data_IF_224877343915
#
_entry.id   IF_224877343915
#
_cell.length_a   1.000
_cell.length_b   1.000
_cell.length_c   1.000
_cell.angle_alpha   90.00
_cell.angle_beta   90.00
_cell.angle_gamma   90.00
#
_symmetry.space_group_name_H-M   'P 1'
#
loop_
_entity.id
_entity.type
_entity.pdbx_description
1 polymer ?
#
# COMPACT_ATOMS: atom_id res chain seq x y z
N UNK A 1 4.33 2.94 -15.06
CA UNK A 1 4.85 4.57 -15.10
C UNK A 1 5.00 5.16 -13.86
N UNK A 2 3.85 4.72 -12.77
CA UNK A 2 4.12 5.09 -11.67
C UNK A 2 4.65 4.58 -10.67
N UNK A 3 6.03 4.48 -10.77
CA UNK A 3 6.44 4.34 -9.65
C UNK A 3 8.00 5.00 -9.08
N UNK A 4 7.93 5.90 -8.39
CA UNK A 4 8.79 6.62 -7.99
C UNK A 4 10.53 6.08 -7.62
N UNK A 5 10.77 4.61 -7.02
CA UNK A 5 11.67 3.88 -7.04
C UNK A 5 12.37 3.54 -8.31
N UNK A 6 11.69 3.45 -9.75
CA UNK A 6 12.23 3.16 -10.56
C UNK A 6 12.86 4.59 -11.20
N UNK A 7 12.85 5.76 -10.75
CA UNK A 7 13.23 7.27 -11.67
C UNK A 7 14.09 7.58 -10.74
N UNK A 8 14.61 7.28 -9.52
CA UNK A 8 15.42 7.71 -9.12
C UNK A 8 17.13 7.02 -9.27
N UNK A 9 18.66 7.43 -9.59
CA UNK A 9 19.07 6.95 -9.25
C UNK A 9 19.37 7.22 -8.32
N UNK A 10 19.12 5.80 -7.33
CA UNK A 10 19.37 5.60 -6.14
C UNK A 10 20.27 4.17 -6.43
N UNK A 11 21.32 4.47 -6.37
CA UNK A 11 22.42 3.07 -6.22
C UNK A 11 22.20 2.25 -5.54
N UNK A 12 21.98 1.16 -5.91
CA UNK A 12 21.09 -0.27 -5.36
C UNK A 12 22.24 -0.92 -4.68
N UNK A 13 22.89 0.13 -3.51
CA UNK A 13 23.84 -1.51 -2.80
C UNK A 13 23.51 -2.27 -2.53
N UNK A 14 23.68 -3.52 -2.80
CA UNK A 14 23.45 -4.81 -2.43
C UNK A 14 23.60 -4.96 -0.69
N UNK A 15 22.75 -4.50 0.03
CA UNK A 15 22.87 -4.48 1.62
C UNK A 15 22.33 -6.06 1.90
N UNK A 16 23.45 -6.70 2.50
CA UNK A 16 22.76 -8.03 2.89
C UNK A 16 21.39 -7.59 4.35
N UNK A 17 20.89 -8.82 4.23
CA UNK A 17 19.51 -8.70 4.66
C UNK A 17 19.65 -8.76 6.71
N UNK A 18 20.97 -8.94 6.87
CA UNK A 18 21.60 -8.99 8.37
C UNK A 18 21.60 -7.80 8.48
N UNK A 19 22.33 -7.27 8.02
CA UNK A 19 23.24 -5.73 7.69
C UNK A 19 22.00 -4.47 7.76
N UNK A 20 20.82 -4.73 7.46
CA UNK A 20 19.62 -3.76 8.09
C UNK A 20 18.85 -4.21 8.98
N UNK A 21 18.43 -5.92 9.17
CA UNK A 21 17.76 -6.02 9.97
C UNK A 21 18.69 -6.23 11.94
N UNK A 22 19.91 -6.25 12.10
CA UNK A 22 20.50 -5.79 13.29
C UNK A 22 20.16 -4.99 14.37
N UNK A 23 20.42 -3.38 13.40
CA UNK A 23 20.04 -2.03 13.91
C UNK A 23 18.21 -1.74 13.99
N UNK A 24 17.85 -2.61 13.04
CA UNK A 24 16.44 -2.30 13.44
C UNK A 24 15.74 -3.06 14.37
N UNK A 25 15.99 -4.22 14.43
CA UNK A 25 15.85 -4.62 15.61
C UNK A 25 16.22 -4.25 17.17
N UNK A 26 17.13 -3.72 16.87
CA UNK A 26 17.68 -2.34 17.76
C UNK A 26 16.63 -1.27 18.60
N UNK A 27 16.35 -1.14 17.34
CA UNK A 27 15.52 0.58 17.37
C UNK A 27 14.38 -0.09 17.70
N UNK A 28 13.67 -0.99 17.33
CA UNK A 28 12.36 -1.62 17.57
C UNK A 28 12.20 -2.16 18.80
N UNK A 29 13.06 -2.30 19.85
CA UNK A 29 13.33 -2.35 21.26
C UNK A 29 12.79 -1.00 22.01
N UNK A 30 13.79 -0.12 21.64
CA UNK A 30 14.31 1.30 21.74
C UNK A 30 13.07 2.15 21.62
N UNK A 31 12.59 2.43 20.50
CA UNK A 31 11.54 3.50 20.02
C UNK A 31 10.14 3.25 20.60
N UNK A 32 9.53 4.21 20.40
CA UNK A 32 8.38 3.97 20.87
C UNK A 32 7.13 3.89 19.63
N UNK A 33 7.07 2.72 18.97
CA UNK A 33 6.31 2.53 17.67
C UNK A 33 5.54 1.25 17.72
N UNK A 34 4.46 0.59 17.34
CA UNK A 34 3.42 -0.23 17.84
C UNK A 34 3.20 -0.92 15.90
N UNK A 35 3.58 -0.35 15.54
CA UNK A 35 3.50 -1.14 13.65
C UNK A 35 4.53 -0.66 12.55
N UNK A 36 5.47 -1.80 12.08
CA UNK A 36 6.34 -1.77 10.79
C UNK A 36 5.44 -1.89 9.66
N UNK A 37 6.10 -0.43 9.09
CA UNK A 37 5.42 -1.01 7.61
C UNK A 37 6.82 -1.51 6.74
N UNK A 38 6.18 -2.47 6.17
CA UNK A 38 6.89 -3.12 5.05
C UNK A 38 6.47 -3.11 3.65
N UNK A 39 7.78 -2.41 2.61
CA UNK A 39 7.26 -2.20 1.53
C UNK A 39 6.54 -0.77 1.15
N UNK A 40 7.20 -0.04 1.92
CA UNK A 40 7.40 1.59 1.64
C UNK A 40 7.48 1.72 -0.01
N UNK A 41 9.03 1.38 0.00
CA UNK A 41 9.71 1.70 -0.99
C UNK A 41 9.60 1.02 -1.84
N UNK A 42 8.90 -0.27 -2.33
CA UNK A 42 8.91 -0.92 -3.31
C UNK A 42 8.14 -2.44 -2.59
N UNK A 43 7.89 -3.10 -3.66
CA UNK A 43 6.95 -4.23 -3.64
C UNK A 43 7.86 -5.58 -2.79
N UNK A 44 7.83 -5.72 -1.50
CA UNK A 44 8.60 -6.77 -1.37
C UNK A 44 8.51 -8.32 -1.70
N UNK A 45 7.33 -8.67 -2.50
CA UNK A 45 7.00 -9.80 -3.48
C UNK A 45 7.46 -9.55 -4.33
N UNK A 46 8.13 -8.73 -4.97
CA UNK A 46 8.60 -8.60 -6.33
C UNK A 46 9.36 -9.96 -6.42
N UNK A 47 9.87 -10.28 -5.41
CA UNK A 47 11.18 -11.57 -5.14
C UNK A 47 11.00 -12.24 -3.60
N UNK A 48 9.52 -12.83 -4.10
CA UNK A 48 8.86 -13.82 -2.78
C UNK A 48 9.80 -14.16 -1.72
N UNK A 49 10.66 -15.04 -1.93
CA UNK A 49 11.33 -15.92 -1.07
C UNK A 49 11.89 -14.74 -0.30
N UNK A 50 12.57 -13.88 -0.81
CA UNK A 50 13.40 -12.44 -0.06
C UNK A 50 12.47 -12.06 0.84
N UNK A 51 11.05 -11.26 0.54
CA UNK A 51 10.12 -10.58 1.50
C UNK A 51 9.69 -11.53 2.07
N UNK A 52 9.22 -13.23 2.01
CA UNK A 52 9.36 -14.23 3.13
C UNK A 52 10.46 -14.12 4.31
N UNK A 53 11.51 -14.17 3.42
CA UNK A 53 12.45 -14.12 4.63
C UNK A 53 12.54 -12.83 5.40
N UNK A 54 12.27 -11.72 4.72
CA UNK A 54 12.11 -10.70 5.96
C UNK A 54 11.06 -9.92 6.52
N UNK A 55 9.44 -10.79 5.96
CA UNK A 55 8.74 -10.96 6.84
C UNK A 55 8.93 -11.32 8.09
N UNK A 56 9.53 -12.78 7.64
CA UNK A 56 10.36 -13.94 9.03
C UNK A 56 10.57 -12.96 10.20
N UNK A 57 11.63 -12.10 9.85
CA UNK A 57 12.60 -11.94 10.77
C UNK A 57 11.63 -10.63 11.52
N UNK A 58 10.97 -9.99 10.66
CA UNK A 58 10.11 -8.40 11.08
C UNK A 58 9.07 -9.25 12.19
N UNK A 59 8.22 -10.08 11.87
CA UNK A 59 7.59 -10.61 12.75
C UNK A 59 8.20 -11.07 14.01
N UNK A 60 8.96 -11.58 14.04
CA UNK A 60 9.90 -11.78 15.45
C UNK A 60 10.10 -10.64 16.49
N UNK A 61 10.04 -9.23 16.12
CA UNK A 61 10.54 -7.96 16.86
C UNK A 61 9.37 -7.61 17.54
N UNK A 62 8.13 -8.39 17.91
CA UNK A 62 7.24 -8.01 18.80
C UNK A 62 6.70 -7.00 18.85
N UNK A 63 6.49 -6.78 17.35
CA UNK A 63 5.66 -5.33 16.89
C UNK A 63 4.62 -5.72 15.70
N UNK A 64 3.92 -4.79 15.53
CA UNK A 64 2.17 -5.41 14.38
C UNK A 64 3.56 -5.04 12.96
N UNK A 65 3.15 -6.00 12.48
CA UNK A 65 3.55 -5.93 10.94
C UNK A 65 2.56 -5.35 9.88
N UNK A 66 2.69 -4.53 8.71
CA UNK A 66 1.87 -3.95 7.88
C UNK A 66 2.73 -4.02 6.37
N UNK A 67 2.20 -4.91 5.62
CA UNK A 67 2.96 -5.07 3.86
C UNK A 67 2.09 -4.36 3.01
N UNK A 68 2.70 -3.93 2.30
CA UNK A 68 2.03 -3.43 0.90
C UNK A 68 2.73 -3.88 -0.09
N UNK A 69 1.43 -4.45 -1.25
CA UNK A 69 2.14 -5.31 -2.65
C UNK A 69 1.26 -4.93 -3.61
N UNK A 70 1.45 -5.03 -4.70
CA UNK A 70 0.64 -5.26 -5.95
C UNK A 70 0.72 -6.19 -6.70
N UNK A 71 1.74 -7.40 -5.92
CA UNK A 71 1.72 -8.99 -6.47
C UNK A 71 0.43 -9.98 -6.06
N UNK A 72 0.39 -10.87 -7.23
CA UNK A 72 -0.38 -12.12 -6.98
C UNK A 72 0.27 -12.65 -6.29
N UNK A 73 -0.70 -12.86 -5.37
CA UNK A 73 0.23 -13.89 -3.91
C UNK A 73 -1.11 -15.15 -4.04
N UNK A 74 0.04 -16.40 -4.14
CA UNK A 74 -0.82 -17.57 -4.57
C UNK A 74 0.46 -18.97 -3.72
N UNK A 75 -0.33 -19.91 -3.95
CA UNK A 75 0.55 -21.17 -3.15
C UNK A 75 1.16 -21.35 -2.45
N UNK A 76 2.63 -21.73 -2.09
CA UNK A 76 3.58 -21.49 -1.08
C UNK A 76 4.11 -20.27 -0.51
N UNK A 77 3.75 -18.98 -1.52
CA UNK A 77 3.96 -18.20 -0.62
C UNK A 77 2.67 -17.66 0.26
N UNK A 78 1.05 -18.18 0.22
CA UNK A 78 0.38 -18.22 1.25
C UNK A 78 0.28 -18.74 2.56
N UNK A 79 0.93 -19.98 2.37
CA UNK A 79 1.46 -20.83 3.30
C UNK A 79 2.29 -19.98 4.13
N UNK A 80 3.27 -19.54 3.58
CA UNK A 80 4.41 -18.72 4.65
C UNK A 80 3.50 -17.77 5.15
N UNK A 81 2.77 -17.03 4.54
CA UNK A 81 1.95 -15.83 5.15
C UNK A 81 1.07 -16.30 6.01
N UNK A 82 0.43 -17.34 5.83
CA UNK A 82 -0.76 -18.19 6.88
C UNK A 82 0.62 -18.50 8.48
N UNK A 83 1.54 -19.36 8.17
CA UNK A 83 2.44 -19.49 9.33
C UNK A 83 2.87 -17.99 10.28
N UNK A 84 3.37 -16.86 9.48
CA UNK A 84 3.82 -15.95 9.91
C UNK A 84 2.78 -15.64 10.62
N UNK A 85 1.58 -15.10 10.34
CA UNK A 85 0.41 -14.59 10.62
C UNK A 85 0.12 -15.61 12.35
N UNK A 86 0.12 -16.90 12.03
CA UNK A 86 -0.63 -17.67 13.28
C UNK A 86 0.93 -17.11 14.29
N UNK A 87 2.36 -17.48 14.20
CA UNK A 87 3.35 -17.38 14.93
C UNK A 87 2.90 -15.27 15.18
N UNK A 88 2.96 -14.33 14.71
CA UNK A 88 2.47 -12.80 15.02
C UNK A 88 1.20 -12.79 15.80
N UNK A 89 -0.16 -14.07 15.82
CA UNK A 89 -0.84 -14.27 16.19
C UNK A 89 -0.98 -14.52 18.36
N UNK A 90 0.24 -15.75 18.36
CA UNK A 90 0.59 -16.18 18.87
C UNK A 90 1.02 -15.03 20.08
N UNK A 91 1.38 -14.38 19.48
CA UNK A 91 2.80 -12.90 20.36
C UNK A 91 1.62 -11.94 20.54
N UNK A 92 0.67 -12.27 19.96
CA UNK A 92 -0.25 -10.95 20.48
C UNK A 92 -0.15 -9.87 19.23
N UNK A 93 0.10 -9.53 18.24
CA UNK A 93 0.84 -8.89 17.44
C UNK A 93 0.02 -9.44 15.86
N UNK A 94 -0.11 -8.84 15.54
CA UNK A 94 -0.98 -8.80 14.30
C UNK A 94 -0.20 -8.58 12.62
N UNK A 95 -0.24 -9.06 11.72
CA UNK A 95 0.01 -9.17 10.33
C UNK A 95 -1.21 -8.63 9.93
N UNK A 96 -0.58 -7.34 8.96
CA UNK A 96 -2.22 -6.83 7.96
C UNK A 96 -1.30 -6.73 6.67
N UNK A 97 -2.25 -6.12 6.09
CA UNK A 97 -1.86 -6.16 4.09
C UNK A 97 -2.52 -4.69 3.41
N UNK A 98 -1.66 -4.34 2.25
CA UNK A 98 -2.52 -2.96 1.72
C UNK A 98 -1.97 -3.60 0.33
N UNK A 99 -3.06 -3.94 -0.04
CA UNK A 99 -3.00 -4.43 -2.04
C UNK A 99 -3.25 -3.06 -2.86
N UNK A 100 -2.60 -2.69 -3.08
CA UNK A 100 -2.38 -1.81 -4.24
C UNK A 100 -2.69 -1.41 -5.44
N UNK A 101 -4.06 -0.82 -5.46
CA UNK A 101 -4.72 -0.86 -6.75
C UNK A 101 -5.23 0.74 -7.28
N UNK A 102 -4.54 1.81 -8.10
CA UNK A 102 -4.83 2.82 -8.37
C UNK A 102 -5.94 3.32 -9.42
N UNK A 103 -6.11 2.12 -10.54
CA UNK A 103 -7.26 2.33 -11.45
C UNK A 103 -7.53 0.85 -11.95
N UNK A 104 -8.49 0.72 -12.66
CA UNK A 104 -9.12 -0.74 -13.11
C UNK A 104 -8.69 -0.76 -14.73
N UNK A 105 -9.31 -0.55 -15.72
CA UNK A 105 -9.25 -0.76 -17.27
C UNK A 105 -8.03 0.18 -17.27
N UNK A 106 -7.53 1.21 -16.92
CA UNK A 106 -6.31 1.94 -17.47
C UNK A 106 -5.34 1.61 -16.83
N UNK A 107 -5.01 0.27 -15.65
CA UNK A 107 -4.07 -0.30 -15.94
C UNK A 107 -3.02 -0.72 -15.82
N UNK A 108 -3.25 -1.02 -17.14
CA UNK A 108 -1.88 -1.99 -18.20
C UNK A 108 -0.99 -0.44 -18.70
N UNK A 109 -2.07 0.89 -18.73
CA UNK A 109 -1.12 1.98 -19.56
C UNK A 109 -0.37 2.60 -17.93
N UNK A 110 -0.82 2.84 -16.76
CA UNK A 110 -0.69 3.84 -15.86
C UNK A 110 0.22 2.51 -14.71
N UNK A 111 0.39 1.50 -14.73
CA UNK A 111 0.73 0.57 -13.84
C UNK A 111 1.52 -0.49 -15.07
N UNK A 112 2.18 -0.68 -15.94
CA UNK A 112 2.54 -1.21 -16.86
C UNK A 112 3.71 -2.69 -16.20
N UNK A 113 3.52 -3.33 -16.40
CA UNK A 113 4.20 -4.71 -15.37
C UNK A 113 4.08 -5.02 -13.89
N UNK A 114 2.96 -4.68 -13.59
CA UNK A 114 2.15 -4.95 -12.57
C UNK A 114 0.83 -6.20 -13.04
N UNK A 115 0.63 -7.23 -11.83
CA UNK A 115 -0.69 -7.91 -11.62
C UNK A 115 -1.96 -7.38 -12.28
N UNK A 116 -2.72 -7.84 -13.27
CA UNK A 116 -3.82 -6.96 -13.23
C UNK A 116 -4.43 -6.57 -12.18
N UNK A 117 -5.36 -5.93 -12.47
CA UNK A 117 -6.66 -5.49 -11.19
C UNK A 117 -7.23 -7.09 -10.72
N UNK A 118 -7.49 -7.54 -11.77
CA UNK A 118 -8.32 -8.73 -10.94
C UNK A 118 -7.37 -9.93 -10.52
N UNK A 119 -5.86 -10.23 -10.99
CA UNK A 119 -5.57 -11.20 -10.10
C UNK A 119 -4.86 -9.72 -8.81
N UNK A 120 -4.83 -8.51 -8.37
CA UNK A 120 -4.93 -7.99 -7.25
C UNK A 120 -6.34 -8.68 -5.92
N UNK A 121 -6.91 -8.60 -6.77
CA UNK A 121 -8.14 -8.59 -6.04
C UNK A 121 -8.24 -9.99 -5.39
N UNK A 122 -7.88 -11.19 -6.51
CA UNK A 122 -7.24 -12.66 -5.91
C UNK A 122 -6.88 -12.47 -4.95
N UNK A 123 -5.45 -11.52 -4.65
CA UNK A 123 -4.87 -11.67 -3.57
C UNK A 123 -5.56 -11.07 -2.29
N UNK A 124 -6.41 -9.96 -2.57
CA UNK A 124 -7.55 -9.58 -1.19
C UNK A 124 -8.13 -10.58 -1.07
N UNK A 125 -8.88 -11.65 -1.68
CA UNK A 125 -9.37 -12.98 -1.17
C UNK A 125 -8.76 -13.73 -1.03
N UNK A 126 -7.54 -14.48 -0.78
CA UNK A 126 -6.42 -15.03 -0.94
C UNK A 126 -5.83 -14.98 0.72
N UNK A 127 -5.44 -13.27 1.03
CA UNK A 127 -5.39 -12.88 2.60
C UNK A 127 -6.14 -12.82 3.14
N UNK A 128 -7.54 -12.95 2.56
CA UNK A 128 -9.53 -13.02 3.04
C UNK A 128 -9.44 -14.40 3.96
N UNK A 129 -8.66 -15.28 3.33
CA UNK A 129 -9.18 -16.76 3.09
C UNK A 129 -8.09 -17.26 4.40
N UNK A 130 -6.85 -17.10 4.42
CA UNK A 130 -5.84 -17.09 4.92
C UNK A 130 -5.87 -15.98 6.79
N UNK A 131 -7.08 -15.36 6.74
CA UNK A 131 -7.42 -14.90 8.27
C UNK A 131 -6.07 -13.68 8.01
N UNK A 132 -5.62 -12.94 7.17
CA UNK A 132 -4.65 -11.56 7.03
C UNK A 132 -5.81 -10.56 6.80
N UNK A 133 -6.27 -9.31 7.42
CA UNK A 133 -7.03 -7.83 7.73
C UNK A 133 -6.03 -7.39 6.18
N UNK A 134 -6.97 -7.14 5.45
CA UNK A 134 -6.77 -6.64 3.74
C UNK A 134 -7.06 -5.52 3.56
N UNK A 135 -6.64 -4.27 3.72
CA UNK A 135 -7.30 -2.88 2.75
C UNK A 135 -6.52 -2.65 1.17
N UNK A 136 -7.76 -1.87 0.57
CA UNK A 136 -7.00 -1.60 -0.49
C UNK A 136 -6.75 -0.19 -0.88
N UNK A 137 -5.48 0.01 -1.21
CA UNK A 137 -4.44 1.50 -1.24
C UNK A 137 -5.01 2.29 -2.61
N UNK A 138 -6.20 2.55 -2.36
CA UNK A 138 -6.65 3.21 -4.23
C UNK A 138 -5.81 4.72 -3.61
N UNK A 139 -4.48 4.65 -3.93
CA UNK A 139 -3.68 5.99 -4.24
C UNK A 139 -2.38 5.49 -4.94
N UNK A 140 -2.31 6.83 -5.63
CA UNK A 140 -3.08 8.10 -5.98
C UNK A 140 -4.57 8.30 -6.52
N UNK A 141 -5.70 9.00 -5.95
CA UNK A 141 -6.89 9.38 -7.24
C UNK A 141 -6.43 9.99 -8.01
N UNK A 142 -5.99 9.64 -9.19
CA UNK A 142 -5.44 10.14 -10.56
C UNK A 142 -6.54 11.30 -11.36
N UNK A 143 -6.55 11.97 -11.75
CA UNK A 143 -7.29 13.25 -12.49
C UNK A 143 -7.88 12.75 -13.55
N UNK A 144 -7.18 11.97 -14.15
CA UNK A 144 -7.47 11.47 -15.76
C UNK A 144 -8.32 10.34 -15.76
N UNK A 145 -8.14 9.59 -14.85
CA UNK A 145 -9.02 8.12 -14.45
C UNK A 145 -10.80 8.32 -14.32
N UNK A 146 -11.45 7.94 -14.98
CA UNK A 146 -12.89 8.26 -14.38
C UNK A 146 -13.34 7.68 -12.78
N UNK A 147 -14.07 8.04 -12.25
CA UNK A 147 -14.74 7.77 -11.11
C UNK A 147 -15.56 6.54 -10.90
N UNK A 148 -16.07 5.73 -12.09
CA UNK A 148 -16.55 4.56 -12.29
C UNK A 148 -15.21 3.49 -12.30
N UNK A 149 -14.03 3.72 -12.55
CA UNK A 149 -12.81 2.68 -12.38
C UNK A 149 -12.94 2.46 -10.72
N UNK A 150 -13.10 3.86 -9.82
CA UNK A 150 -12.99 3.84 -8.56
C UNK A 150 -14.37 3.04 -7.99
N UNK A 151 -15.15 3.16 -8.39
CA UNK A 151 -16.55 2.43 -7.79
C UNK A 151 -16.34 0.57 -8.59
N UNK A 152 -15.90 0.33 -9.64
CA UNK A 152 -15.68 -0.83 -9.57
C UNK A 152 -14.71 -1.52 -9.11
N UNK A 153 -13.48 -0.90 -8.12
CA UNK A 153 -12.41 -1.32 -7.47
C UNK A 153 -13.22 -1.59 -6.03
N UNK A 154 -14.11 -0.69 -5.73
CA UNK A 154 -15.10 -0.60 -4.20
C UNK A 154 -15.75 -1.74 -4.56
N UNK A 155 -16.56 -2.06 -5.81
CA UNK A 155 -17.40 -3.10 -5.76
C UNK A 155 -17.19 -5.07 -5.98
N UNK A 156 -15.85 -4.73 -6.26
CA UNK A 156 -14.47 -6.16 -6.22
C UNK A 156 -14.01 -6.20 -4.85
N UNK A 157 -13.63 -5.05 -4.26
CA UNK A 157 -13.26 -5.13 -2.64
C UNK A 157 -13.92 -5.80 -1.95
N UNK A 158 -15.58 -4.64 -1.83
CA UNK A 158 -16.37 -5.40 -0.77
C UNK A 158 -16.84 -6.79 -1.10
N UNK A 159 -16.81 -6.92 -2.70
CA UNK A 159 -17.10 -8.76 -2.72
C UNK A 159 -15.95 -9.65 -2.33
N UNK A 160 -14.56 -9.36 -2.36
CA UNK A 160 -13.61 -9.55 -1.75
C UNK A 160 -13.31 -9.43 0.06
N UNK A 161 -14.29 -9.37 0.72
CA UNK A 161 -14.69 -8.64 2.37
C UNK A 161 -13.10 -8.14 2.69
N UNK A 162 -12.51 -6.88 2.14
CA UNK A 162 -11.35 -6.28 2.24
C UNK A 162 -11.95 -5.57 3.28
N UNK A 163 -10.99 -4.90 4.61
CA UNK A 163 -11.51 -4.56 5.57
C UNK A 163 -12.12 -3.17 5.18
N UNK A 164 -11.00 -2.22 4.05
CA UNK A 164 -11.75 -1.10 3.40
C UNK A 164 -10.30 -0.39 2.24
N UNK A 165 -10.60 0.88 2.36
CA UNK A 165 -10.20 1.57 1.47
C UNK A 165 -9.48 2.57 1.48
N UNK A 166 -8.41 3.13 1.24
CA UNK A 166 -7.43 3.53 1.91
C UNK A 166 -7.25 5.03 0.03
N UNK A 167 -7.93 6.13 0.06
CA UNK A 167 -7.73 6.51 -0.55
C UNK A 167 -6.60 8.49 -0.49
N UNK A 168 -5.92 8.71 -1.24
CA UNK A 168 -5.50 9.75 -1.51
C UNK A 168 -4.55 10.79 -2.60
N UNK A 169 -4.20 11.74 -2.48
CA UNK A 169 -3.51 12.22 -3.30
C UNK A 169 -2.22 12.08 -4.02
N UNK A 170 -2.04 13.11 -4.81
CA UNK A 170 -1.50 12.54 -6.17
C UNK A 170 -0.02 13.38 -5.02
N UNK A 171 1.18 12.83 -5.44
CA UNK A 171 2.54 13.06 -5.33
C UNK A 171 3.06 13.20 -6.67
N UNK A 172 4.16 14.54 -6.71
CA UNK A 172 4.61 14.67 -7.76
C UNK A 172 6.14 15.83 -7.19
N UNK A 173 7.47 14.71 -7.47
CA UNK A 173 8.54 15.36 -7.25
C UNK A 173 8.69 16.64 -7.96
N UNK A 174 9.44 17.81 -7.79
CA UNK A 174 10.00 19.16 -8.30
C UNK A 174 10.59 18.63 -9.15
N UNK A 175 10.79 17.24 -10.12
CA UNK A 175 10.62 17.14 -11.48
C UNK A 175 9.34 16.83 -12.34
N UNK A 176 8.13 16.65 -11.50
CA UNK A 176 7.37 16.34 -12.37
C UNK A 176 7.36 15.07 -12.75
N UNK A 177 8.90 13.94 -12.71
CA UNK A 177 8.89 12.14 -12.69
C UNK A 177 7.57 11.82 -12.65
N UNK A 178 6.82 11.81 -11.35
CA UNK A 178 5.58 10.77 -11.22
C UNK A 178 4.70 11.50 -12.06
N UNK A 179 4.29 12.29 -12.40
CA UNK A 179 3.15 13.00 -13.53
C UNK A 179 3.16 13.38 -15.25
N UNK A 180 4.48 12.52 -15.09
CA UNK A 180 4.39 12.37 -16.57
C UNK A 180 3.40 11.77 -17.56
N UNK A 181 3.09 10.80 -17.12
CA UNK A 181 1.81 10.29 -17.91
C UNK A 181 0.65 10.54 -17.74
N UNK A 182 1.05 12.03 -16.91
CA UNK A 182 -1.02 12.50 -16.74
C UNK A 182 -0.62 13.43 -17.81
N UNK A 183 -2.20 13.88 -18.83
CA UNK A 183 -2.16 15.07 -20.05
C UNK A 183 -1.86 15.79 -19.14
N UNK A 184 -0.84 16.92 -19.18
CA UNK A 184 -1.05 18.51 -18.53
C UNK A 184 -2.28 19.04 -18.29
N UNK A 185 -3.39 18.95 -19.54
CA UNK A 185 -4.45 19.38 -19.22
C UNK A 185 -4.93 19.09 -17.97
N UNK A 186 -5.19 17.76 -17.57
CA UNK A 186 -6.02 17.30 -16.46
C UNK A 186 -5.17 17.56 -15.50
N UNK A 187 -3.41 17.66 -15.12
CA UNK A 187 -2.94 17.87 -14.02
C UNK A 187 -3.20 19.52 -13.95
N UNK A 188 -3.57 20.51 -14.64
CA UNK A 188 -3.99 21.83 -14.66
C UNK A 188 -4.98 22.51 -14.05
N UNK A 189 -5.90 20.77 -14.09
CA UNK A 189 -7.39 21.51 -13.46
C UNK A 189 -7.70 20.72 -12.09
N UNK A 190 -6.20 20.21 -11.32
CA UNK A 190 -6.38 19.79 -9.94
C UNK A 190 -5.69 21.03 -9.29
N UNK A 191 -6.50 21.31 -7.95
CA UNK A 191 -5.52 22.21 -6.97
C UNK A 191 -4.30 21.75 -6.63
N UNK A 192 -3.60 22.34 -6.27
CA UNK A 192 -2.13 21.77 -6.24
C UNK A 192 -1.37 22.75 -5.03
N UNK A 193 -0.75 21.83 -4.24
CA UNK A 193 -0.07 22.80 -3.39
C UNK A 193 1.63 22.12 -3.30
N UNK A 194 2.64 22.97 -3.46
CA UNK A 194 4.01 22.51 -3.04
C UNK A 194 4.48 22.81 -1.32
N UNK A 195 4.95 21.67 -1.12
CA UNK A 195 5.47 21.76 0.19
C UNK A 195 6.78 20.78 0.54
N UNK A 196 6.97 20.87 1.84
CA UNK A 196 7.99 19.55 2.32
C UNK A 196 6.97 18.55 3.33
N UNK A 197 7.93 17.56 2.96
CA UNK A 197 7.66 16.12 3.07
C UNK A 197 8.38 15.12 4.38
N UNK A 198 7.32 14.70 5.16
CA UNK A 198 9.13 14.67 6.24
C UNK A 198 9.02 13.12 6.17
N UNK A 199 8.43 11.99 4.56
CA UNK A 199 8.52 10.83 4.38
C UNK A 199 9.67 10.88 3.67
N UNK A 200 10.36 12.00 2.90
CA UNK A 200 11.04 11.85 1.86
C UNK A 200 12.41 12.26 2.07
N UNK A 201 13.35 11.82 2.60
CA UNK A 201 14.62 12.18 2.92
C UNK A 201 15.60 13.01 1.55
N UNK A 202 15.20 12.42 0.21
CA UNK A 202 16.53 12.58 -0.59
C UNK A 202 15.47 13.90 -1.81
N UNK A 203 14.16 13.68 -1.30
CA UNK A 203 13.52 14.77 -2.19
C UNK A 203 12.38 15.85 -0.93
N UNK A 204 12.74 16.06 -0.51
CA UNK A 204 11.76 17.23 0.67
C UNK A 204 11.00 18.23 0.35
N UNK A 205 10.54 18.26 -0.56
CA UNK A 205 9.78 19.10 -1.78
C UNK A 205 9.14 18.55 -2.60
N UNK A 206 7.65 18.63 -2.43
CA UNK A 206 6.53 18.06 -3.12
C UNK A 206 5.43 18.31 -3.30
N UNK A 207 4.92 18.15 -4.87
CA UNK A 207 4.10 19.06 -4.85
C UNK A 207 2.51 18.08 -4.86
N UNK A 208 1.93 18.62 -3.66
CA UNK A 208 0.54 17.71 -3.95
C UNK A 208 -0.40 17.99 -4.55
N UNK A 209 -1.47 17.43 -5.40
CA UNK A 209 -2.38 17.10 -6.17
C UNK A 209 -3.59 16.40 -5.67
N UNK A 210 -4.63 17.53 -5.12
CA UNK A 210 -5.53 17.13 -4.81
C UNK A 210 -7.13 18.24 -5.01
N UNK A 211 -7.79 16.97 -5.66
CA UNK A 211 -9.63 17.56 -5.64
C UNK A 211 -9.99 17.37 -4.46
N UNK A 212 -9.78 17.96 -3.32
CA UNK A 212 -10.53 17.34 -2.43
C UNK A 212 -12.67 17.49 -2.45
N UNK A 213 -13.07 18.09 -3.46
CA UNK A 213 -14.17 17.44 -3.43
C UNK A 213 -14.84 16.36 -4.46
N UNK A 214 -13.66 15.71 -5.34
CA UNK A 214 -13.53 14.56 -5.85
C UNK A 214 -13.77 13.36 -4.89
N UNK A 215 -13.06 13.66 -3.81
CA UNK A 215 -12.06 13.03 -3.29
C UNK A 215 -13.58 12.46 -2.00
N UNK A 216 -13.88 13.74 -1.48
CA UNK A 216 -15.10 13.48 -1.09
C UNK A 216 -15.90 12.91 -1.25
N UNK A 217 -16.16 13.23 -2.48
CA UNK A 217 -17.30 12.24 -3.46
C UNK A 217 -16.92 10.84 -3.59
N UNK A 218 -15.93 10.29 -3.74
CA UNK A 218 -15.45 9.07 -3.87
C UNK A 218 -15.71 8.30 -2.86
N UNK A 219 -14.93 8.81 -1.42
CA UNK A 219 -15.14 8.26 -0.18
C UNK A 219 -16.72 7.86 0.09
N UNK A 220 -17.82 8.92 0.04
CA UNK A 220 -19.23 9.00 -0.14
C UNK A 220 -19.77 7.48 -0.64
N UNK A 221 -19.04 7.36 -2.03
CA UNK A 221 -19.81 6.46 -3.31
C UNK A 221 -19.46 4.82 -2.54
N UNK A 222 -18.26 4.99 -1.89
CA UNK A 222 -17.32 3.81 -1.65
C UNK A 222 -18.46 3.44 -0.19
N UNK A 223 -18.79 4.51 0.65
CA UNK A 223 -19.55 4.06 2.03
C UNK A 223 -20.94 3.85 1.55
N UNK A 224 -21.42 4.28 0.76
CA UNK A 224 -22.86 4.42 0.30
C UNK A 224 -22.65 2.25 0.26
N UNK A 225 -21.78 1.89 -0.75
CA UNK A 225 -21.85 0.84 -0.99
C UNK A 225 -21.94 -0.24 0.11
N UNK A 226 -21.59 0.25 1.39
CA UNK A 226 -21.15 -0.62 2.63
C UNK A 226 -19.57 -0.89 2.80
N UNK A 227 -19.01 -0.20 1.97
CA UNK A 227 -17.24 0.02 2.08
C UNK A 227 -16.92 0.85 3.34
N UNK A 228 -15.54 0.91 4.04
CA UNK A 228 -15.01 1.47 5.06
C UNK A 228 -14.20 2.40 4.08
N UNK A 229 -13.85 3.60 4.84
CA UNK A 229 -12.91 4.40 3.55
C UNK A 229 -12.02 5.29 4.44
N UNK A 230 -10.68 5.42 4.27
CA UNK A 230 -9.81 5.89 4.94
C UNK A 230 -8.52 7.07 4.26
N UNK A 231 -7.78 8.25 4.91
CA UNK A 231 -7.71 9.15 4.25
C UNK A 231 -5.96 8.58 4.67
N UNK A 232 -5.82 7.82 5.79
CA UNK A 232 -4.20 7.14 6.05
C UNK A 232 -4.43 5.77 6.46
N UNK A 233 -3.70 5.77 5.72
CA UNK A 233 -3.22 4.24 6.48
C UNK A 233 -2.39 3.79 7.65
N UNK A 234 -2.43 4.55 8.51
CA UNK A 234 -2.02 4.27 9.99
C UNK A 234 -3.50 4.49 10.72
N UNK A 235 -4.25 5.15 10.04
CA UNK A 235 -5.84 4.76 10.75
C UNK A 235 -6.29 3.22 10.18
N UNK A 236 -6.36 3.17 9.03
CA UNK A 236 -6.54 1.56 8.50
C UNK A 236 -6.22 0.68 9.49
N UNK A 237 -4.78 0.50 9.42
CA UNK A 237 -4.27 -0.70 9.93
C UNK A 237 -4.32 -0.40 11.25
N UNK A 238 -4.53 0.92 12.16
CA UNK A 238 -5.12 0.54 13.65
C UNK A 238 -6.27 0.02 14.08
N UNK A 239 -7.28 0.24 12.54
CA UNK A 239 -8.13 -1.05 12.69
C UNK A 239 -7.45 -2.50 12.87
N UNK A 240 -7.26 -3.01 11.83
CA UNK A 240 -6.60 -4.06 11.96
C UNK A 240 -6.11 -4.55 13.40
N UNK A 241 -5.60 -3.80 14.42
CA UNK A 241 -5.52 -4.48 15.77
C UNK A 241 -6.20 -4.61 16.38
N UNK A 242 -7.80 -4.17 15.68
CA UNK A 242 -8.64 -3.95 16.81
C UNK A 242 -9.41 -5.51 16.57
N UNK A 243 -9.49 -6.02 15.28
CA UNK A 243 -10.27 -6.81 14.41
C UNK A 243 -9.85 -8.09 14.86
N UNK A 244 -8.53 -8.06 15.28
CA UNK A 244 -7.84 -9.93 15.64
C UNK A 244 -8.18 -9.54 17.42
N UNK A 245 -8.34 -8.81 18.16
CA UNK A 245 -8.70 -8.46 19.41
C UNK A 245 -10.35 -9.32 20.22
N UNK A 246 -10.99 -9.15 19.06
CA UNK A 246 -12.83 -9.80 19.37
C UNK A 246 -12.83 -11.09 18.86
#
# INVERSE_FOLDING_TARGET
>A
RYCYTRNGEVGLTRVKVEDILTPFAQLAREAHFETIQFGYDGDPFARPERGITMLKALARMGKHVNFSTKALLEGSVLDALNDIRSHMEAAGTVLSALVSLSCWDSASTVEPHTPSPSERILTVANLKHIGIPVFIAVRPVLPHIPDSEYVRIADEGIRSECEGFILGPLYADAEGRYVRFIPPSRLAQVPSQTGSVSWSAHAPTWTRYEDTARLKRLLLMIEQKGGRTFLSSADAVALAHQVVRT
#
